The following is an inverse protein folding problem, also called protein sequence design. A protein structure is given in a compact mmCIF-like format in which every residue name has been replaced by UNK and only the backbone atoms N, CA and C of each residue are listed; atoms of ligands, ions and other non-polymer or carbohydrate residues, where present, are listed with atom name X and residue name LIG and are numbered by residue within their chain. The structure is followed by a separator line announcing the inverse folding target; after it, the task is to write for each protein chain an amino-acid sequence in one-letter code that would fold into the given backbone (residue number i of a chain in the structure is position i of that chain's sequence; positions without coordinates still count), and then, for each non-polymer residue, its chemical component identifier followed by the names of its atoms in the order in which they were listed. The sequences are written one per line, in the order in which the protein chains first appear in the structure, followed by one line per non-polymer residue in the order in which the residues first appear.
data_IF_192977803517
#
_entry.id   IF_192977803517
#
_cell.length_a   1.000
_cell.length_b   1.000
_cell.length_c   1.000
_cell.angle_alpha   90.00
_cell.angle_beta   90.00
_cell.angle_gamma   90.00
#
_symmetry.space_group_name_H-M   'P 1'
#
loop_
_entity.id
_entity.type
_entity.pdbx_description
1 polymer ?
#
# COMPACT_ATOMS: atom_id res chain seq x y z
N UNK A 1 45.09 -44.24 -13.22
CA UNK A 1 43.69 -44.17 -12.25
C UNK A 1 44.39 -42.96 -10.97
N UNK A 2 43.89 -41.64 -11.14
CA UNK A 2 43.56 -40.75 -10.01
C UNK A 2 42.51 -39.80 -10.55
N UNK A 3 41.29 -40.68 -9.70
CA UNK A 3 39.94 -39.61 -9.68
C UNK A 3 40.04 -38.50 -9.10
N UNK A 4 39.70 -37.27 -9.71
CA UNK A 4 39.76 -36.49 -9.12
C UNK A 4 37.98 -36.21 -8.88
N UNK A 5 37.70 -35.92 -7.35
CA UNK A 5 36.60 -35.54 -6.83
C UNK A 5 36.58 -34.00 -7.46
N UNK A 6 35.47 -33.94 -7.89
CA UNK A 6 35.15 -32.36 -8.40
C UNK A 6 33.76 -32.47 -6.95
N UNK A 7 33.73 -31.15 -5.76
CA UNK A 7 32.91 -31.02 -4.64
C UNK A 7 31.79 -30.51 -6.04
N UNK A 8 30.69 -30.38 -5.16
CA UNK A 8 29.45 -29.78 -5.88
C UNK A 8 29.46 -28.66 -5.16
N UNK A 9 29.21 -27.87 -6.21
CA UNK A 9 28.80 -26.17 -5.79
C UNK A 9 27.34 -25.94 -5.02
N UNK A 10 27.99 -24.93 -4.01
CA UNK A 10 27.36 -24.45 -2.72
C UNK A 10 25.82 -23.82 -3.29
N UNK A 11 24.95 -24.53 -2.76
CA UNK A 11 23.45 -23.85 -3.24
C UNK A 11 23.32 -22.81 -1.94
N UNK A 12 23.77 -21.81 -1.71
CA UNK A 12 23.62 -20.90 -0.71
C UNK A 12 23.83 -19.16 -1.12
N UNK A 13 21.96 -18.75 -2.06
CA UNK A 13 21.52 -17.51 -2.28
C UNK A 13 19.88 -17.57 -2.40
N UNK A 14 19.34 -18.54 -2.24
CA UNK A 14 17.93 -18.37 -2.34
C UNK A 14 16.96 -18.22 -1.04
N UNK A 15 17.80 -18.63 0.39
CA UNK A 15 16.90 -18.12 1.58
C UNK A 15 17.13 -17.03 2.23
N UNK A 16 18.14 -15.96 1.54
CA UNK A 16 18.13 -14.39 1.22
C UNK A 16 17.41 -13.78 0.75
N UNK A 17 17.06 -13.99 -0.29
CA UNK A 17 16.07 -13.19 -1.53
C UNK A 17 14.20 -13.43 -0.65
N UNK A 18 14.01 -14.78 -0.16
CA UNK A 18 12.70 -14.96 0.04
C UNK A 18 12.30 -14.35 0.98
N UNK A 19 13.43 -13.95 2.32
CA UNK A 19 12.74 -13.37 3.58
C UNK A 19 12.95 -11.94 3.67
N UNK A 20 13.44 -11.32 1.94
CA UNK A 20 13.48 -10.32 1.60
C UNK A 20 12.19 -9.71 0.71
N UNK A 21 11.49 -10.42 -0.10
CA UNK A 21 10.26 -10.16 -0.56
C UNK A 21 9.26 -10.57 0.52
N UNK A 22 9.38 -11.39 1.27
CA UNK A 22 8.18 -11.88 2.28
C UNK A 22 8.45 -10.59 3.93
N UNK A 23 9.50 -9.54 3.71
CA UNK A 23 9.53 -8.15 4.14
C UNK A 23 8.92 -6.83 3.76
N UNK A 24 8.85 -7.19 2.51
CA UNK A 24 8.70 -6.30 1.49
C UNK A 24 6.66 -6.60 1.48
N UNK A 25 6.55 -7.58 1.20
CA UNK A 25 5.08 -8.11 0.85
C UNK A 25 4.46 -7.52 2.51
N UNK A 26 5.11 -7.90 3.18
CA UNK A 26 4.45 -7.76 4.95
C UNK A 26 4.68 -6.29 5.59
N UNK A 27 5.33 -5.48 4.55
CA UNK A 27 5.18 -4.16 4.35
C UNK A 27 4.04 -3.34 3.92
N UNK A 28 4.11 -3.93 2.55
CA UNK A 28 3.01 -3.25 1.68
C UNK A 28 1.29 -3.15 2.40
N UNK A 29 0.88 -4.03 2.88
CA UNK A 29 -0.34 -4.79 3.14
C UNK A 29 -0.40 -4.53 4.77
N UNK A 30 0.85 -3.99 5.67
CA UNK A 30 0.87 -3.24 6.61
C UNK A 30 0.08 -2.11 6.49
N UNK A 31 0.87 -1.07 5.71
CA UNK A 31 1.37 0.27 5.85
C UNK A 31 -0.27 0.36 5.14
N UNK A 32 -0.47 -0.29 4.24
CA UNK A 32 -2.18 0.09 2.94
C UNK A 32 -3.10 -0.31 4.03
N UNK A 33 -3.26 -1.16 5.02
CA UNK A 33 -4.27 -1.44 5.74
C UNK A 33 -4.71 -0.33 6.71
N UNK A 34 -3.64 0.38 7.53
CA UNK A 34 -3.57 1.14 8.26
C UNK A 34 -4.08 2.98 7.82
N UNK A 35 -3.20 2.79 6.56
CA UNK A 35 -3.33 3.89 5.58
C UNK A 35 -4.93 4.16 5.10
N UNK A 36 -6.23 2.68 4.84
CA UNK A 36 -7.29 2.67 4.69
C UNK A 36 -8.07 3.13 5.72
N UNK A 37 -7.90 2.09 7.00
CA UNK A 37 -8.68 3.04 8.33
C UNK A 37 -8.17 4.44 8.53
N UNK A 38 -7.08 4.57 8.12
CA UNK A 38 -7.02 6.28 8.24
C UNK A 38 -8.01 7.05 7.52
N UNK A 39 -8.02 6.70 5.92
CA UNK A 39 -9.16 7.25 5.03
C UNK A 39 -10.34 7.04 5.48
N UNK A 40 -10.73 5.72 6.00
CA UNK A 40 -11.87 5.42 6.58
C UNK A 40 -12.14 6.47 7.80
N UNK A 41 -11.95 6.89 8.49
CA UNK A 41 -11.93 7.73 9.70
C UNK A 41 -12.18 8.79 9.67
N UNK A 42 -11.76 9.34 8.54
CA UNK A 42 -11.47 10.86 7.99
C UNK A 42 -12.87 11.38 7.10
N UNK A 43 -13.10 9.71 6.38
CA UNK A 43 -14.60 9.64 5.48
C UNK A 43 -15.72 10.18 6.15
N UNK A 44 -15.58 9.48 7.53
CA UNK A 44 -16.82 9.38 8.86
C UNK A 44 -16.62 10.98 9.33
N UNK A 45 -15.74 11.78 9.49
CA UNK A 45 -15.57 13.01 9.83
C UNK A 45 -16.09 13.55 8.65
N UNK A 46 -15.92 13.66 7.76
CA UNK A 46 -16.38 14.29 6.39
C UNK A 46 -18.19 14.30 6.11
N UNK A 47 -18.58 12.97 6.34
CA UNK A 47 -19.36 12.49 5.74
C UNK A 47 -20.43 13.43 7.41
N UNK A 48 -20.10 13.54 8.49
CA UNK A 48 -20.73 14.12 9.79
C UNK A 48 -20.78 15.84 8.76
N UNK A 49 -19.71 16.34 8.71
CA UNK A 49 -19.27 17.66 8.27
C UNK A 49 -20.27 18.14 7.46
N UNK A 50 -20.47 17.40 6.21
CA UNK A 50 -21.69 16.86 5.05
C UNK A 50 -23.27 17.25 5.19
N UNK A 51 -23.33 16.54 6.13
CA UNK A 51 -24.65 16.58 6.97
C UNK A 51 -25.34 17.54 7.64
N UNK A 52 -24.07 18.37 8.32
CA UNK A 52 -24.08 19.49 9.62
C UNK A 52 -24.19 20.90 8.90
N UNK A 53 -23.65 20.42 7.56
CA UNK A 53 -22.95 22.17 6.63
C UNK A 53 -22.75 21.92 5.48
N UNK A 54 -23.71 21.58 4.63
CA UNK A 54 -23.62 21.06 2.99
C UNK A 54 -22.53 22.20 1.85
N UNK A 55 -22.07 23.36 2.59
CA UNK A 55 -21.76 24.22 1.99
C UNK A 55 -20.22 24.23 2.42
N UNK A 56 -20.03 23.64 3.61
CA UNK A 56 -18.13 23.63 4.22
C UNK A 56 -17.94 22.90 3.41
N UNK A 57 -16.44 23.62 2.97
CA UNK A 57 -15.22 22.81 1.96
C UNK A 57 -14.59 21.86 3.19
N UNK A 58 -13.94 20.91 2.43
CA UNK A 58 -13.82 19.94 3.51
C UNK A 58 -12.77 20.50 4.01
N UNK A 59 -12.56 20.41 5.87
CA UNK A 59 -11.17 20.40 6.68
C UNK A 59 -10.28 19.55 6.46
N UNK A 60 -9.30 20.37 6.32
CA UNK A 60 -8.00 19.87 6.39
C UNK A 60 -7.68 18.78 7.23
N UNK A 61 -7.17 17.47 7.33
CA UNK A 61 -6.60 16.72 8.73
C UNK A 61 -6.03 17.51 9.28
N UNK A 62 -5.33 17.55 10.70
CA UNK A 62 -4.63 17.85 11.71
C UNK A 62 -3.19 17.38 10.91
N UNK A 63 -2.55 18.02 11.72
CA UNK A 63 -0.67 18.15 11.29
C UNK A 63 -0.84 16.79 11.86
N UNK A 64 -0.70 16.10 12.91
CA UNK A 64 -0.39 14.78 13.38
C UNK A 64 -0.90 13.85 12.27
N UNK A 65 -2.03 13.70 11.86
CA UNK A 65 -2.60 13.34 11.00
C UNK A 65 -2.00 12.85 9.92
N UNK A 66 -1.94 14.19 9.21
CA UNK A 66 -1.21 14.39 8.07
C UNK A 66 0.43 13.59 7.74
N UNK A 67 1.06 13.87 8.93
CA UNK A 67 2.38 13.32 9.38
C UNK A 67 2.44 11.47 9.33
N UNK A 68 1.70 11.15 9.89
CA UNK A 68 1.09 9.98 10.24
C UNK A 68 0.88 9.20 8.63
N UNK A 69 -0.24 9.70 8.02
CA UNK A 69 -0.35 9.13 6.83
C UNK A 69 0.58 9.35 5.57
N UNK A 70 1.57 10.66 5.56
CA UNK A 70 2.98 10.67 5.01
C UNK A 70 3.92 9.61 4.70
N UNK A 71 4.04 9.44 6.27
CA UNK A 71 4.72 8.28 6.97
C UNK A 71 4.24 7.11 5.97
N UNK A 72 3.34 6.57 6.35
CA UNK A 72 2.65 5.21 5.03
C UNK A 72 2.75 5.57 3.68
N UNK A 73 2.64 6.64 3.46
CA UNK A 73 2.56 6.77 1.90
C UNK A 73 4.20 6.64 1.28
N UNK A 74 5.03 7.04 2.11
CA UNK A 74 6.63 6.90 2.00
C UNK A 74 7.00 5.35 2.18
N UNK A 75 6.53 4.46 3.31
CA UNK A 75 6.76 3.59 3.49
C UNK A 75 6.48 2.30 2.41
N UNK A 76 5.07 2.47 1.70
CA UNK A 76 5.07 1.97 1.16
C UNK A 76 5.75 2.48 -0.78
N UNK A 77 6.04 3.87 -0.69
CA UNK A 77 6.65 4.01 -2.08
C UNK A 77 7.72 3.73 -2.40
N UNK A 78 8.49 3.29 -0.91
CA UNK A 78 10.09 2.26 -1.16
C UNK A 78 10.03 1.20 -1.71
N UNK A 79 8.67 0.28 -1.25
CA UNK A 79 8.70 -0.92 -1.78
C UNK A 79 7.80 -0.98 -3.46
N UNK A 80 7.83 0.15 -3.58
CA UNK A 80 7.43 0.17 -4.84
C UNK A 80 7.90 0.64 -6.26
N UNK A 81 7.91 -0.09 -7.17
CA UNK A 81 8.54 0.38 -8.62
C UNK A 81 8.03 1.77 -8.88
N UNK A 82 8.99 2.07 -9.61
CA UNK A 82 9.24 3.21 -9.71
C UNK A 82 7.91 4.27 -10.37
N UNK A 83 7.68 3.38 -11.41
CA UNK A 83 6.31 3.85 -12.45
C UNK A 83 4.93 3.50 -11.37
N UNK A 84 4.74 3.14 -9.79
CA UNK A 84 3.60 2.98 -9.39
C UNK A 84 3.48 3.85 -8.22
N UNK A 85 5.02 4.90 -7.76
CA UNK A 85 5.37 5.78 -6.63
C UNK A 85 4.36 6.80 -6.78
N UNK A 86 4.35 7.30 -8.12
CA UNK A 86 3.07 8.60 -8.04
C UNK A 86 1.82 8.02 -7.79
N UNK A 87 1.08 6.84 -7.52
CA UNK A 87 -0.01 7.02 -6.76
C UNK A 87 -0.02 7.22 -5.34
N UNK A 88 0.79 6.60 -4.66
CA UNK A 88 1.13 7.29 -3.14
C UNK A 88 1.13 8.71 -3.04
N UNK A 89 2.11 9.44 -3.85
CA UNK A 89 2.03 10.47 -3.60
C UNK A 89 0.76 11.86 -3.82
N UNK A 90 -0.34 10.98 -4.88
CA UNK A 90 -1.18 12.12 -5.13
C UNK A 90 -2.39 11.20 -4.11
N UNK A 91 -2.25 10.33 -3.46
CA UNK A 91 -2.80 10.25 -1.86
C UNK A 91 -2.95 10.94 -0.92
N UNK A 92 -2.23 11.36 -0.58
CA UNK A 92 -1.19 11.94 0.00
C UNK A 92 -1.24 13.63 -0.33
N UNK A 93 -1.45 13.60 -1.22
CA UNK A 93 -2.04 15.16 -1.72
C UNK A 93 -3.47 15.18 -1.59
N UNK A 94 -4.65 14.57 -1.92
CA UNK A 94 -5.98 14.66 -1.73
C UNK A 94 -6.14 14.38 -0.12
N UNK A 95 -5.81 13.43 0.60
CA UNK A 95 -5.96 13.50 1.66
C UNK A 95 -5.49 14.88 2.82
N UNK A 96 -4.37 15.57 2.41
CA UNK A 96 -4.41 16.68 2.67
C UNK A 96 -5.19 17.95 2.73
N UNK A 97 -5.23 17.89 1.55
CA UNK A 97 -6.58 18.66 1.29
C UNK A 97 -8.08 18.02 2.06
N UNK A 98 -8.22 17.27 2.87
CA UNK A 98 -9.22 16.49 2.75
C UNK A 98 -10.48 16.02 2.19
N UNK A 99 -9.89 15.59 1.43
CA UNK A 99 -10.70 14.55 0.10
C UNK A 99 -10.15 13.34 0.12
N UNK A 100 -11.01 12.55 1.12
CA UNK A 100 -11.05 10.76 1.88
C UNK A 100 -10.97 9.92 0.59
N UNK A 101 -11.85 10.12 -0.24
CA UNK A 101 -12.95 9.33 -1.08
C UNK A 101 -11.70 9.42 -2.41
N UNK A 102 -11.09 10.83 -2.73
CA UNK A 102 -10.53 11.03 -3.89
C UNK A 102 -9.06 10.15 -3.72
N UNK A 103 -8.29 10.38 -2.36
CA UNK A 103 -7.16 9.90 -1.89
C UNK A 103 -7.47 8.22 -1.86
N UNK A 104 -8.22 7.87 -1.90
CA UNK A 104 -8.85 6.45 -1.43
C UNK A 104 -8.65 5.60 -2.94
N UNK A 105 -9.26 6.46 -3.93
CA UNK A 105 -9.36 5.77 -5.23
C UNK A 105 -7.62 5.80 -6.20
N UNK A 106 -6.63 6.67 -5.47
CA UNK A 106 -5.56 6.37 -5.87
C UNK A 106 -4.94 5.32 -5.08
N UNK A 107 -5.35 4.94 -4.30
CA UNK A 107 -5.08 3.41 -3.54
C UNK A 107 -5.33 2.44 -4.15
N UNK A 108 -7.09 2.29 -4.33
CA UNK A 108 -7.92 1.60 -5.40
C UNK A 108 -6.90 1.13 -6.31
N UNK A 109 -6.46 2.39 -7.04
CA UNK A 109 -5.59 2.03 -8.51
C UNK A 109 -4.09 1.35 -8.40
N UNK A 110 -3.78 1.60 -7.29
CA UNK A 110 -2.53 0.84 -7.05
C UNK A 110 -2.45 -0.47 -6.71
N UNK A 111 -3.55 -0.86 -5.55
CA UNK A 111 -3.97 -1.78 -5.22
C UNK A 111 -4.32 -3.11 -6.56
N UNK A 112 -5.26 -2.56 -7.60
CA UNK A 112 -5.64 -2.91 -8.32
C UNK A 112 -4.28 -3.40 -9.82
N UNK A 113 -3.40 -2.50 -9.32
CA UNK A 113 -2.27 -2.51 -10.44
C UNK A 113 -1.47 -3.51 -10.10
N UNK A 114 -1.01 -3.43 -8.19
CA UNK A 114 -0.59 -4.39 -7.81
C UNK A 114 -0.81 -6.01 -7.87
N UNK A 115 -2.11 -5.95 -8.06
CA UNK A 115 -3.08 -7.53 -8.12
C UNK A 115 -3.08 -7.89 -9.90
N UNK A 116 -2.75 -7.15 -10.84
CA UNK A 116 -2.87 -7.30 -11.92
C UNK A 116 -1.22 -7.70 -12.75
N UNK A 117 -0.15 -6.55 -12.33
CA UNK A 117 1.54 -6.87 -12.42
C UNK A 117 2.29 -7.96 -12.22
N UNK A 118 2.47 -8.54 -13.60
CA UNK A 118 3.12 -9.87 -13.18
C UNK A 118 4.16 -10.04 -12.31
N UNK A 119 5.08 -8.59 -12.35
CA UNK A 119 5.85 -8.24 -10.94
C UNK A 119 5.63 -8.48 -9.63
N UNK A 120 4.44 -8.14 -9.54
CA UNK A 120 3.73 -8.20 -7.93
C UNK A 120 3.05 -9.92 -7.63
N UNK A 121 2.53 -10.01 -9.00
CA UNK A 121 1.37 -11.70 -8.92
C UNK A 121 2.07 -12.39 -8.50
N UNK A 122 3.28 -12.65 -9.18
CA UNK A 122 4.43 -13.60 -8.86
C UNK A 122 5.25 -13.38 -7.70
N UNK A 123 5.08 -12.37 -7.04
CA UNK A 123 6.17 -12.19 -6.18
C UNK A 123 5.20 -12.07 -4.74
N UNK A 124 3.68 -11.98 -5.08
CA UNK A 124 2.57 -12.52 -3.71
C UNK A 124 2.28 -13.51 -3.76
N UNK A 125 2.32 -13.75 -1.95
CA UNK A 125 1.90 -14.92 -1.75
C UNK A 125 0.33 -15.57 -1.80
N UNK A 126 -0.20 -16.50 -2.14
CA UNK A 126 -1.90 -16.23 -2.27
C UNK A 126 -2.32 -15.78 -1.18
N UNK A 127 -1.87 -15.98 0.26
CA UNK A 127 -2.39 -14.98 1.32
C UNK A 127 -2.77 -13.22 1.37
N UNK A 128 -1.81 -12.75 0.57
CA UNK A 128 -1.23 -11.51 0.35
C UNK A 128 -2.40 -11.13 -0.67
N UNK A 129 -2.45 -11.54 -1.88
CA UNK A 129 -3.25 -11.40 -2.95
C UNK A 129 -4.74 -11.35 -2.35
N UNK A 130 -5.41 -12.45 -1.75
CA UNK A 130 -6.54 -12.21 -1.05
C UNK A 130 -6.66 -11.05 0.23
N UNK A 131 -6.02 -10.75 0.69
CA UNK A 131 -5.63 -9.32 1.31
C UNK A 131 -6.10 -8.15 1.05
N UNK A 132 -4.97 -8.10 -1.01
CA UNK A 132 -5.14 -7.07 -1.40
C UNK A 132 -6.28 -6.71 -2.27
N UNK A 133 -7.21 -7.91 -1.98
CA UNK A 133 -8.93 -8.01 -2.89
C UNK A 133 -9.64 -7.38 -1.08
N UNK A 134 -9.29 -7.73 -0.35
CA UNK A 134 -10.13 -7.57 1.05
C UNK A 134 -10.06 -5.66 0.94
N UNK A 135 -8.78 -5.30 1.29
CA UNK A 135 -8.49 -3.57 0.31
C UNK A 135 -9.19 -3.23 -0.43
N UNK A 136 -9.07 -4.08 -1.85
CA UNK A 136 -10.35 -3.39 -2.72
C UNK A 136 -11.55 -2.84 -2.38
N UNK A 137 -11.92 -3.96 -1.80
CA UNK A 137 -13.60 -4.04 -0.88
C UNK A 137 -13.42 -2.77 -0.06
N UNK A 138 -12.49 -2.86 0.64
CA UNK A 138 -12.72 -1.51 1.70
C UNK A 138 -12.45 -0.04 0.80
N UNK A 139 -11.68 -0.01 0.34
CA UNK A 139 -11.41 1.05 -0.42
C UNK A 139 -12.38 1.64 -1.55
N UNK A 140 -13.52 0.29 -1.53
CA UNK A 140 -14.70 1.05 -2.51
C UNK A 140 -15.85 1.48 -1.80
N UNK A 141 -16.03 0.75 -0.77
CA UNK A 141 -17.03 1.43 0.43
C UNK A 141 -16.89 2.61 1.07
N UNK A 142 -15.46 3.15 0.90
CA UNK A 142 -15.10 4.73 1.21
C UNK A 142 -15.89 5.68 0.56
#
# INVERSE_FOLDING_TARGET
MRSRRRAPPERRSAEGEERGRDMEEKTILTELGVAIDTLKTLALVTLNVEETHPLALPEPPASDKVAAYERHMNAISQELATRLRPLPAASLRDYRAGFPDRAGSYLLELVNQLLREPEYVSAFSPAARKRLQGCVMDLREL
#
